data_IF_897282518011
#
_entry.id   IF_897282518011
#
_cell.length_a   1.000
_cell.length_b   1.000
_cell.length_c   1.000
_cell.angle_alpha   90.00
_cell.angle_beta   90.00
_cell.angle_gamma   90.00
#
_symmetry.space_group_name_H-M   'P 1'
#
loop_
_entity.id
_entity.type
_entity.pdbx_description
1 polymer ?
#
# COMPACT_ATOMS: atom_id res chain seq x y z
N UNK A 1 4.60 21.43 -22.35
CA UNK A 1 3.67 21.54 -21.24
C UNK A 1 3.47 20.30 -20.39
N UNK A 2 3.64 19.66 -19.40
CA UNK A 2 3.46 18.38 -18.62
C UNK A 2 2.36 18.44 -17.68
N UNK A 3 1.62 17.40 -18.23
CA UNK A 3 0.24 17.04 -17.35
C UNK A 3 0.53 15.90 -16.74
N UNK A 4 -0.20 15.83 -15.36
CA UNK A 4 -0.52 14.63 -14.33
C UNK A 4 -1.80 13.35 -14.74
N UNK A 5 -0.38 12.52 -14.97
CA UNK A 5 -1.47 11.15 -15.99
C UNK A 5 -0.89 10.03 -15.18
N UNK A 6 -2.37 9.17 -15.13
CA UNK A 6 -2.15 7.64 -14.47
C UNK A 6 -2.08 6.78 -15.12
N UNK A 7 -1.28 5.43 -14.64
CA UNK A 7 -0.79 4.64 -15.97
C UNK A 7 -0.39 2.99 -14.75
N UNK A 8 -0.19 2.15 -15.68
CA UNK A 8 0.11 1.01 -15.12
C UNK A 8 1.02 0.21 -15.50
N UNK A 9 2.72 0.50 -14.86
CA UNK A 9 3.65 0.05 -15.09
C UNK A 9 3.36 -1.48 -16.01
N UNK A 10 3.93 -1.51 -17.21
CA UNK A 10 3.65 -2.35 -18.16
C UNK A 10 5.02 -3.86 -17.98
N UNK A 11 6.18 -2.63 -17.89
CA UNK A 11 7.24 -3.48 -17.70
C UNK A 11 8.63 -2.72 -16.98
N UNK A 12 9.39 -3.06 -16.38
CA UNK A 12 10.63 -2.42 -15.37
C UNK A 12 11.57 -3.16 -15.41
N UNK A 13 12.76 -3.06 -15.58
CA UNK A 13 14.36 -3.48 -15.98
C UNK A 13 14.34 -2.82 -14.67
N UNK A 14 14.99 -3.43 -13.30
CA UNK A 14 15.90 -2.79 -12.71
C UNK A 14 17.05 -2.86 -12.69
N UNK A 15 17.82 -3.93 -13.01
CA UNK A 15 19.06 -4.04 -13.67
C UNK A 15 19.59 -2.70 -14.74
N UNK A 16 18.56 -2.03 -15.26
CA UNK A 16 18.99 -1.22 -16.66
C UNK A 16 18.61 0.49 -15.78
N UNK A 17 17.50 -0.11 -14.78
CA UNK A 17 16.93 1.24 -14.43
C UNK A 17 15.88 1.63 -15.13
N UNK A 18 15.25 1.59 -15.70
CA UNK A 18 14.14 2.02 -16.80
C UNK A 18 12.98 1.36 -17.17
N UNK A 19 11.46 1.75 -17.10
CA UNK A 19 10.79 0.96 -17.83
C UNK A 19 9.57 1.76 -18.22
N UNK A 20 8.22 0.96 -18.90
CA UNK A 20 7.11 1.43 -19.75
C UNK A 20 5.82 1.33 -19.00
N UNK A 21 5.48 2.56 -18.62
CA UNK A 21 3.65 3.03 -18.00
C UNK A 21 2.90 3.23 -19.26
N UNK A 22 2.15 1.98 -19.42
CA UNK A 22 0.55 2.26 -20.18
C UNK A 22 0.06 2.99 -19.14
N UNK A 23 -0.84 3.99 -19.88
CA UNK A 23 -1.58 4.91 -19.79
C UNK A 23 -2.70 4.85 -20.77
N UNK A 24 -3.79 5.14 -20.45
CA UNK A 24 -4.99 5.94 -21.02
C UNK A 24 -4.98 6.79 -21.72
N UNK A 25 -3.74 7.76 -21.19
CA UNK A 25 -4.51 9.29 -21.42
C UNK A 25 -3.22 9.58 -22.44
N UNK A 26 -2.52 8.76 -22.68
CA UNK A 26 -1.51 8.54 -23.45
C UNK A 26 -1.36 7.38 -24.69
N UNK A 27 -1.64 8.25 -26.03
CA UNK A 27 -1.61 6.76 -27.12
C UNK A 27 -0.25 6.38 -26.85
N UNK A 28 0.97 5.94 -26.49
CA UNK A 28 1.89 5.40 -26.95
C UNK A 28 2.52 4.95 -24.81
N UNK A 29 3.63 3.90 -25.08
CA UNK A 29 3.90 3.58 -23.99
C UNK A 29 4.64 4.72 -23.19
N UNK A 30 4.63 4.86 -22.46
CA UNK A 30 5.26 6.04 -21.59
C UNK A 30 6.72 5.65 -20.72
N UNK A 31 7.90 6.50 -21.23
CA UNK A 31 9.05 6.09 -20.82
C UNK A 31 9.21 6.78 -19.51
N UNK A 32 9.57 5.87 -18.53
CA UNK A 32 10.13 6.37 -17.39
C UNK A 32 11.41 5.66 -16.72
N UNK A 33 12.57 6.57 -16.24
CA UNK A 33 13.57 6.39 -15.26
C UNK A 33 13.68 6.16 -13.84
N UNK A 34 13.90 5.46 -13.47
CA UNK A 34 14.24 4.80 -12.13
C UNK A 34 14.44 6.39 -10.81
N UNK A 35 15.07 7.32 -11.61
CA UNK A 35 15.80 8.54 -10.88
C UNK A 35 14.88 9.55 -10.88
N UNK A 36 13.58 9.36 -11.56
CA UNK A 36 12.52 9.94 -11.80
C UNK A 36 11.09 9.61 -10.75
N UNK A 37 11.80 8.54 -10.44
CA UNK A 37 11.01 7.90 -9.00
C UNK A 37 10.54 8.15 -8.27
N UNK A 38 9.89 9.07 -7.26
CA UNK A 38 9.98 9.78 -6.03
C UNK A 38 9.17 8.84 -4.72
N UNK A 39 10.53 8.28 -4.06
CA UNK A 39 9.77 7.28 -3.06
C UNK A 39 9.68 5.26 -3.52
N UNK A 40 10.04 5.32 -4.72
CA UNK A 40 10.44 4.04 -4.82
C UNK A 40 11.29 3.31 -4.68
N UNK A 41 11.09 2.37 -3.54
CA UNK A 41 11.68 1.01 -3.18
C UNK A 41 11.98 0.71 -4.41
N UNK A 42 13.24 -0.21 -3.96
CA UNK A 42 14.14 -0.95 -4.95
C UNK A 42 12.64 -2.64 -5.24
N UNK A 43 12.26 -2.71 -5.71
CA UNK A 43 11.32 -3.73 -5.92
C UNK A 43 10.40 -3.49 -7.56
N UNK A 44 9.65 -5.23 -7.73
CA UNK A 44 9.12 -5.37 -8.75
C UNK A 44 7.83 -4.06 -9.11
N UNK A 45 8.42 -2.89 -9.68
CA UNK A 45 6.99 -1.69 -10.33
C UNK A 45 5.89 -3.05 -11.10
N UNK A 46 6.62 -4.03 -11.47
CA UNK A 46 5.64 -4.36 -12.67
C UNK A 46 4.24 -4.29 -12.28
N UNK A 47 3.32 -3.98 -13.17
CA UNK A 47 1.64 -4.00 -12.88
C UNK A 47 1.67 -3.24 -11.51
N UNK A 48 2.19 -2.44 -11.10
CA UNK A 48 1.91 -1.25 -10.09
C UNK A 48 1.22 -0.03 -10.98
N UNK A 49 0.17 0.32 -9.80
CA UNK A 49 -0.30 1.54 -10.76
C UNK A 49 0.30 3.03 -9.73
N UNK A 50 0.60 3.89 -10.86
CA UNK A 50 1.47 5.07 -10.83
C UNK A 50 1.24 6.22 -11.17
N UNK A 51 1.03 7.70 -10.35
CA UNK A 51 1.08 8.60 -11.06
C UNK A 51 2.12 9.45 -11.09
N UNK A 52 2.09 10.44 -12.17
CA UNK A 52 3.16 10.82 -13.02
C UNK A 52 2.88 11.88 -14.21
N UNK A 53 4.06 12.75 -14.03
CA UNK A 53 3.79 14.09 -14.79
C UNK A 53 4.25 13.54 -16.37
N UNK A 54 3.51 13.39 -17.10
CA UNK A 54 3.87 13.04 -18.59
C UNK A 54 4.24 14.61 -19.44
N UNK A 55 5.43 14.61 -19.79
CA UNK A 55 5.91 15.69 -20.78
C UNK A 55 6.38 14.95 -21.76
N UNK A 56 6.49 15.44 -23.11
CA UNK A 56 6.92 15.57 -24.64
C UNK A 56 8.40 15.87 -24.10
N UNK A 57 9.01 14.67 -24.14
CA UNK A 57 10.77 13.99 -24.46
C UNK A 57 11.29 14.31 -26.14
N UNK A 58 12.64 14.45 -26.22
CA UNK A 58 13.13 14.23 -27.37
C UNK A 58 13.04 12.53 -27.83
N UNK A 59 12.62 12.33 -27.17
CA UNK A 59 12.22 10.35 -27.61
C UNK A 59 11.12 9.73 -27.26
N UNK A 60 10.01 10.72 -27.35
CA UNK A 60 8.55 10.96 -27.11
C UNK A 60 8.00 11.05 -25.60
N UNK A 61 7.04 10.71 -25.44
CA UNK A 61 6.53 10.79 -23.89
C UNK A 61 7.24 10.52 -22.82
N UNK A 62 7.77 11.27 -22.58
CA UNK A 62 8.19 10.84 -20.77
C UNK A 62 7.08 11.32 -19.43
N UNK A 63 7.60 9.86 -18.61
CA UNK A 63 7.13 10.57 -17.28
C UNK A 63 7.95 11.07 -16.49
N UNK A 64 8.11 11.64 -15.70
CA UNK A 64 8.24 12.55 -14.73
C UNK A 64 7.69 12.73 -13.53
N UNK A 65 8.41 12.77 -12.21
CA UNK A 65 7.66 12.41 -10.56
C UNK A 65 7.23 11.35 -10.74
N UNK A 66 7.39 10.52 -10.66
CA UNK A 66 6.64 8.94 -10.96
C UNK A 66 6.36 8.89 -9.62
N UNK A 67 4.90 8.41 -8.94
CA UNK A 67 4.90 8.12 -7.90
C UNK A 67 3.92 6.55 -7.71
N UNK A 68 4.53 5.72 -7.20
CA UNK A 68 3.75 4.82 -6.98
C UNK A 68 2.21 4.99 -6.14
N UNK A 69 1.24 4.82 -7.05
CA UNK A 69 -0.12 4.58 -5.93
C UNK A 69 0.00 3.59 -5.00
N UNK A 70 0.62 3.54 -4.04
CA UNK A 70 0.71 2.21 -2.80
C UNK A 70 -0.09 1.29 -2.91
N UNK A 71 0.41 0.13 -3.60
CA UNK A 71 -0.30 -1.44 -3.10
C UNK A 71 -1.00 -1.29 -2.61
N UNK A 72 -2.60 -0.90 -2.18
CA UNK A 72 -3.28 -1.14 -1.35
C UNK A 72 -3.49 -2.84 -1.23
N UNK A 73 -2.19 -2.83 0.04
CA UNK A 73 -2.19 -4.54 0.13
C UNK A 73 -2.78 -5.15 -0.48
N UNK A 74 -2.69 -6.08 -1.52
CA UNK A 74 -3.93 -7.19 -1.91
C UNK A 74 -3.65 -7.80 -0.56
N UNK A 75 -5.14 -7.74 0.41
CA UNK A 75 -5.74 -8.52 1.70
C UNK A 75 -6.85 -7.98 1.79
N UNK A 76 -7.89 -8.82 1.51
CA UNK A 76 -8.81 -8.97 1.49
C UNK A 76 -9.79 -7.46 1.08
N UNK A 77 -11.11 -7.62 -0.20
CA UNK A 77 -11.94 -7.03 -0.43
C UNK A 77 -12.99 -7.74 0.74
N UNK A 78 -14.14 -6.40 0.79
CA UNK A 78 -15.52 -6.14 1.81
C UNK A 78 -15.08 -6.30 3.25
N UNK A 79 -14.89 -4.83 3.35
CA UNK A 79 -15.37 -3.92 4.59
C UNK A 79 -15.50 -2.52 4.06
N UNK A 80 -15.91 -2.43 3.36
CA UNK A 80 -16.80 -0.77 3.93
C UNK A 80 -17.89 -0.30 4.54
N UNK A 81 -17.14 -0.04 5.57
CA UNK A 81 -18.15 1.09 6.39
C UNK A 81 -16.88 1.30 7.78
N UNK A 82 -16.24 2.23 7.07
CA UNK A 82 -15.73 2.89 8.72
C UNK A 82 -15.89 4.10 8.64
N UNK A 83 -16.78 5.30 9.39
CA UNK A 83 -16.66 6.53 8.86
C UNK A 83 -15.29 7.64 9.35
N UNK A 84 -15.06 8.16 8.55
CA UNK A 84 -14.09 9.79 8.77
C UNK A 84 -13.25 9.53 10.09
N UNK A 85 -12.89 8.55 10.88
CA UNK A 85 -11.75 8.48 12.04
C UNK A 85 -10.53 8.32 11.52
N UNK A 86 -10.17 8.34 10.28
CA UNK A 86 -8.87 8.04 9.93
C UNK A 86 -7.36 8.13 10.20
N UNK A 87 -7.18 8.59 11.81
CA UNK A 87 -5.78 9.12 12.29
C UNK A 87 -5.39 8.36 13.35
N UNK A 88 -6.40 7.65 13.87
CA UNK A 88 -6.33 7.25 15.73
C UNK A 88 -6.19 5.95 15.18
N UNK A 89 -4.84 5.18 16.08
CA UNK A 89 -4.67 4.10 16.28
C UNK A 89 -6.04 3.55 17.05
N UNK A 90 -6.30 1.98 17.18
CA UNK A 90 -7.31 1.37 17.53
C UNK A 90 -7.07 1.14 19.05
N UNK A 91 -8.18 1.15 19.65
CA UNK A 91 -8.81 0.70 21.02
C UNK A 91 -7.99 -0.42 21.60
N UNK A 92 -7.57 -0.58 22.65
CA UNK A 92 -6.96 -2.48 22.99
C UNK A 92 -8.09 -3.06 22.93
N UNK A 93 -9.31 -2.89 22.88
CA UNK A 93 -10.56 -3.37 23.15
C UNK A 93 -11.06 -4.04 21.49
N UNK A 94 -10.91 -2.75 20.87
CA UNK A 94 -10.50 -3.25 18.97
C UNK A 94 -10.24 -3.83 18.76
N UNK A 95 -8.89 -3.57 18.84
CA UNK A 95 -7.74 -4.25 18.66
C UNK A 95 -8.07 -6.05 19.36
N UNK A 96 -7.81 -5.97 20.15
CA UNK A 96 -8.03 -7.52 21.05
C UNK A 96 -9.34 -8.37 20.11
N UNK A 97 -10.38 -7.78 19.69
CA UNK A 97 -11.41 -8.40 18.86
C UNK A 97 -10.86 -8.92 17.56
N UNK A 98 -10.35 -8.09 16.82
CA UNK A 98 -10.14 -8.01 15.27
C UNK A 98 -8.40 -8.93 15.43
N UNK A 99 -8.20 -9.61 16.41
CA UNK A 99 -7.04 -10.55 16.55
C UNK A 99 -8.04 -11.79 17.14
N UNK A 100 -8.92 -11.62 17.78
CA UNK A 100 -9.26 -13.07 18.36
C UNK A 100 -10.00 -13.46 16.48
N UNK A 101 -10.91 -12.17 16.01
CA UNK A 101 -11.71 -13.14 14.91
C UNK A 101 -10.96 -13.45 13.75
N UNK A 102 -10.17 -12.75 13.47
CA UNK A 102 -8.87 -13.47 12.29
C UNK A 102 -8.38 -14.79 13.20
N UNK A 103 -7.79 -14.95 14.25
CA UNK A 103 -7.54 -16.08 14.94
C UNK A 103 -8.49 -17.16 14.49
N UNK A 104 -9.89 -17.00 14.72
CA UNK A 104 -10.75 -17.98 14.66
C UNK A 104 -10.74 -18.76 13.45
N UNK A 105 -10.57 -18.00 12.46
CA UNK A 105 -10.43 -18.05 11.11
C UNK A 105 -9.49 -19.00 10.49
N UNK A 106 -8.50 -18.89 11.75
CA UNK A 106 -7.47 -19.97 11.31
C UNK A 106 -7.49 -21.33 11.72
N UNK A 107 -7.27 -22.65 11.05
CA UNK A 107 -7.44 -23.97 10.94
C UNK A 107 -6.30 -24.45 12.16
N UNK A 108 -6.74 -25.24 12.86
CA UNK A 108 -5.64 -26.34 13.95
C UNK A 108 -5.34 -25.34 15.15
N UNK A 109 -5.47 -23.75 15.78
CA UNK A 109 -5.17 -23.16 16.39
C UNK A 109 -6.38 -23.12 18.14
N UNK A 110 -6.01 -23.85 18.55
CA UNK A 110 -6.80 -23.69 19.76
C UNK A 110 -6.96 -22.90 20.66
N UNK A 111 -8.21 -22.55 21.40
CA UNK A 111 -8.03 -21.10 22.25
C UNK A 111 -7.16 -20.65 23.12
N UNK A 112 -6.73 -21.46 23.75
CA UNK A 112 -5.82 -21.29 24.65
C UNK A 112 -4.62 -20.47 23.71
N UNK A 113 -3.97 -20.96 22.63
CA UNK A 113 -3.21 -20.54 21.60
C UNK A 113 -3.77 -18.97 21.59
N UNK A 114 -5.35 -18.80 20.91
CA UNK A 114 -5.94 -17.54 20.91
C UNK A 114 -5.58 -16.86 21.58
N UNK A 115 -5.47 -17.07 22.94
CA UNK A 115 -5.41 -16.21 23.94
C UNK A 115 -4.13 -15.39 24.05
N UNK A 116 -3.32 -16.45 23.98
CA UNK A 116 -1.71 -16.41 23.88
C UNK A 116 -1.65 -15.17 22.99
N UNK A 117 -1.25 -15.48 21.87
CA UNK A 117 -1.02 -14.47 20.84
C UNK A 117 -1.88 -13.00 20.97
N UNK A 118 -3.36 -13.28 20.98
CA UNK A 118 -3.92 -11.95 21.63
C UNK A 118 -3.28 -11.23 22.75
N UNK A 119 -2.75 -11.82 23.51
CA UNK A 119 -2.26 -11.15 24.72
C UNK A 119 -1.17 -10.57 24.31
N UNK A 120 0.06 -11.07 23.93
CA UNK A 120 1.15 -10.59 23.33
C UNK A 120 1.13 -9.52 22.15
N UNK A 121 0.26 -9.47 21.69
CA UNK A 121 0.26 -8.45 20.44
C UNK A 121 -0.36 -7.61 21.04
N UNK A 122 -1.27 -7.58 21.76
CA UNK A 122 -2.02 -6.21 22.77
C UNK A 122 -1.13 -5.67 22.89
N UNK A 123 0.04 -6.26 23.94
CA UNK A 123 1.32 -5.94 25.00
C UNK A 123 2.41 -5.21 23.69
N UNK A 124 2.33 -5.72 22.69
CA UNK A 124 3.18 -5.45 21.74
C UNK A 124 2.84 -3.88 21.39
N UNK A 125 1.34 -4.11 20.82
CA UNK A 125 0.67 -2.84 20.26
C UNK A 125 0.53 -1.63 21.53
N UNK A 126 0.84 -1.66 22.83
CA UNK A 126 0.65 -0.85 23.33
C UNK A 126 2.36 -0.37 23.57
N UNK A 127 3.05 -1.13 23.52
CA UNK A 127 4.83 -0.84 23.68
C UNK A 127 4.80 0.46 22.41
N UNK A 128 4.64 -0.33 21.40
CA UNK A 128 5.25 0.62 19.61
C UNK A 128 3.68 1.93 19.96
N UNK A 129 3.01 2.05 20.24
CA UNK A 129 2.05 2.98 20.16
C UNK A 129 0.99 2.97 19.06
N UNK A 130 0.82 2.04 18.24
CA UNK A 130 -0.46 1.53 17.34
C UNK A 130 -1.76 1.13 17.92
N UNK A 131 -1.80 0.64 19.26
CA UNK A 131 -3.18 0.36 20.23
C UNK A 131 -3.08 1.25 21.10
N UNK A 132 -3.98 2.03 21.34
CA UNK A 132 -4.16 3.06 22.67
C UNK A 132 -5.02 2.41 23.42
N UNK A 133 -4.60 2.38 24.96
CA UNK A 133 -5.34 1.65 26.66
C UNK A 133 -6.94 2.54 25.47
N UNK A 134 -7.89 1.66 26.38
CA UNK A 134 -9.44 2.27 26.36
C UNK A 134 -9.50 3.21 27.48
N UNK A 135 -9.77 4.34 26.89
CA UNK A 135 -9.91 5.53 27.96
C UNK A 135 -11.01 5.94 28.28
N UNK A 136 -11.63 4.79 29.12
CA UNK A 136 -12.78 5.11 30.13
C UNK A 136 -13.28 6.64 29.82
N UNK A 137 -14.56 6.59 29.16
CA UNK A 137 -15.07 7.83 28.75
C UNK A 137 -16.64 7.60 29.58
#
# INVERSE_FOLDING_TARGET
>A
MGHVAKGKVRSYDEERGFGFIRSPEAPDDVFFHFKDVVGGEEGDFEGATVEFTLTDGERGPKASNVRVESRRSGGAPAAERRPASANRPPSLREFRREVTEILLSVDGIGSTQIRAVRDYLSDYGLDRGFVVEDTRR
#
